data_IF_735751946474
#
_entry.id   IF_735751946474
#
_cell.length_a   1.000
_cell.length_b   1.000
_cell.length_c   1.000
_cell.angle_alpha   90.00
_cell.angle_beta   90.00
_cell.angle_gamma   90.00
#
_symmetry.space_group_name_H-M   'P 1'
#
loop_
_entity.id
_entity.type
_entity.pdbx_description
1 polymer ?
#
# COMPACT_ATOMS: atom_id res chain seq x y z
N UNK A 1 -6.87 11.56 0.10
CA UNK A 1 -6.39 10.59 -0.42
C UNK A 1 -5.16 10.42 -1.06
N UNK A 2 -4.71 11.19 -2.00
CA UNK A 2 -4.15 11.30 -2.85
C UNK A 2 -2.90 11.91 -2.16
N UNK A 3 -2.64 12.39 -1.23
CA UNK A 3 -1.25 12.93 -0.25
C UNK A 3 -1.03 11.54 0.14
N UNK A 4 -1.50 10.79 0.72
CA UNK A 4 -0.93 9.71 2.05
C UNK A 4 -0.71 8.75 0.85
N UNK A 5 -1.46 8.52 -0.28
CA UNK A 5 -1.12 7.34 -1.24
C UNK A 5 0.50 7.74 -1.95
N UNK A 6 0.43 9.20 -2.68
CA UNK A 6 1.56 9.23 -2.70
C UNK A 6 3.12 9.33 -2.06
N UNK A 7 2.55 9.95 -0.06
CA UNK A 7 3.78 9.34 0.36
C UNK A 7 3.80 8.68 0.71
N UNK A 8 3.08 7.39 0.60
CA UNK A 8 3.38 5.85 0.96
C UNK A 8 4.02 5.21 -0.49
N UNK A 9 3.27 5.36 -1.81
CA UNK A 9 4.16 5.15 -2.85
C UNK A 9 5.66 5.60 -3.02
N UNK A 10 6.11 6.72 -2.92
CA UNK A 10 7.24 7.20 -2.80
C UNK A 10 8.37 6.56 -1.89
N UNK A 11 8.22 5.82 -1.12
CA UNK A 11 8.86 4.77 0.27
C UNK A 11 9.47 3.64 -1.36
N UNK A 12 10.82 3.61 -1.23
CA UNK A 12 11.67 2.76 -1.76
C UNK A 12 10.94 1.52 -1.73
N UNK A 13 10.83 0.59 -2.83
CA UNK A 13 9.86 -0.72 -2.92
C UNK A 13 8.86 -0.80 -2.72
N UNK A 14 7.82 0.26 -2.41
CA UNK A 14 6.57 0.21 -2.36
C UNK A 14 6.10 0.03 -4.15
N UNK A 15 5.09 -0.63 -4.44
CA UNK A 15 4.51 -1.28 -5.63
C UNK A 15 3.26 -0.71 -5.70
N UNK A 16 2.51 -0.46 -4.77
CA UNK A 16 1.24 -0.34 -4.25
C UNK A 16 0.57 0.58 -3.12
N UNK A 17 -0.93 1.14 -3.11
CA UNK A 17 -1.36 1.45 -2.31
C UNK A 17 -2.53 1.79 -1.98
N UNK A 18 -3.24 0.87 -0.65
CA UNK A 18 -4.49 1.02 -0.61
C UNK A 18 -4.94 2.27 0.51
N UNK A 19 -6.17 3.00 0.55
CA UNK A 19 -6.69 3.03 1.52
C UNK A 19 -7.94 2.09 2.15
N UNK A 20 -8.09 2.24 3.34
CA UNK A 20 -8.84 0.66 3.64
C UNK A 20 -8.46 -0.47 2.80
N UNK A 21 -9.61 -1.42 2.92
CA UNK A 21 -9.36 -2.80 2.19
C UNK A 21 -9.88 -2.12 0.44
N UNK A 22 -9.27 -0.95 -0.43
CA UNK A 22 -9.41 -0.62 -1.63
C UNK A 22 -9.39 -1.34 -2.31
N UNK A 23 -8.87 -2.65 -2.61
CA UNK A 23 -9.16 -3.54 -3.76
C UNK A 23 -10.10 -4.62 -3.89
N UNK A 24 -10.48 -4.94 -2.64
CA UNK A 24 -11.27 -5.94 -1.91
C UNK A 24 -12.57 -4.70 -2.01
N UNK A 25 -12.87 -3.68 -1.38
CA UNK A 25 -14.26 -2.46 -1.84
C UNK A 25 -14.16 -2.45 -3.20
N UNK A 26 -13.38 -2.42 -4.20
CA UNK A 26 -13.42 -2.09 -5.21
C UNK A 26 -14.53 -3.06 -5.89
N UNK A 27 -13.91 -4.40 -5.74
CA UNK A 27 -14.51 -5.59 -6.25
C UNK A 27 -16.14 -5.91 -5.60
N UNK A 28 -16.90 -5.19 -4.29
CA UNK A 28 -18.10 -5.25 -3.72
C UNK A 28 -19.03 -4.36 -4.31
N UNK A 29 -20.47 -5.26 -4.54
CA UNK A 29 -21.53 -3.96 -4.44
C UNK A 29 -21.53 -2.79 -3.92
N UNK A 30 -22.44 -1.58 -4.00
CA UNK A 30 -22.23 -0.23 -3.26
C UNK A 30 -22.95 -0.45 -2.24
N UNK A 31 -23.92 -1.08 -2.19
CA UNK A 31 -24.63 -1.28 -1.38
C UNK A 31 -23.73 -2.49 0.07
N UNK A 32 -22.80 -2.84 -0.28
CA UNK A 32 -21.77 -3.22 0.56
C UNK A 32 -20.61 -2.65 0.78
N UNK A 33 -20.34 -1.72 0.27
CA UNK A 33 -19.04 -0.84 0.06
C UNK A 33 -19.05 0.65 0.51
N UNK A 34 -20.08 1.13 0.92
CA UNK A 34 -20.43 2.30 2.35
C UNK A 34 -20.33 2.46 3.79
N UNK A 35 -20.08 2.76 4.46
CA UNK A 35 -20.59 3.02 5.95
C UNK A 35 -21.23 3.51 6.15
N UNK A 36 -22.96 2.82 6.82
CA UNK A 36 -23.66 3.33 7.22
C UNK A 36 -23.34 4.27 8.13
N UNK A 37 -23.89 5.40 8.19
CA UNK A 37 -24.10 6.26 9.73
C UNK A 37 -25.18 6.38 10.48
N UNK A 38 -25.18 6.18 12.22
CA UNK A 38 -25.87 5.78 12.80
C UNK A 38 -25.88 6.46 13.91
N UNK A 39 -27.41 7.10 14.66
CA UNK A 39 -27.22 8.08 15.81
C UNK A 39 -27.44 7.51 16.63
N UNK A 40 -26.51 7.70 18.02
CA UNK A 40 -26.35 6.86 19.26
C UNK A 40 -26.06 7.84 20.31
N UNK A 41 -26.39 7.92 21.17
CA UNK A 41 -26.68 9.12 22.24
C UNK A 41 -25.87 10.38 21.46
N UNK A 42 -27.12 11.01 20.70
CA UNK A 42 -26.55 12.34 19.97
C UNK A 42 -25.49 12.58 19.18
N UNK A 43 -24.70 11.66 18.68
CA UNK A 43 -23.58 11.19 18.28
C UNK A 43 -23.36 10.75 17.11
N UNK A 44 -23.17 10.80 16.38
CA UNK A 44 -22.75 9.93 14.51
C UNK A 44 -22.16 9.44 15.08
N UNK A 45 -22.32 8.11 14.61
CA UNK A 45 -21.62 7.17 14.70
C UNK A 45 -21.13 6.02 13.39
N UNK A 46 -20.37 5.04 13.40
CA UNK A 46 -20.18 4.13 12.27
C UNK A 46 -20.21 2.76 12.37
N UNK A 47 -20.73 1.77 12.10
CA UNK A 47 -20.56 0.45 12.55
C UNK A 47 -19.09 -0.15 12.08
N UNK A 48 -18.63 0.39 10.60
CA UNK A 48 -17.75 0.10 10.00
C UNK A 48 -16.45 0.87 9.63
N UNK A 49 -15.46 0.80 8.85
CA UNK A 49 -15.11 1.53 8.08
C UNK A 49 -14.00 0.90 7.28
N UNK A 50 -15.02 0.79 6.37
CA UNK A 50 -14.37 0.66 4.80
C UNK A 50 -13.64 1.43 4.05
N UNK A 51 -14.31 2.47 4.01
CA UNK A 51 -13.73 3.82 3.64
C UNK A 51 -12.16 3.98 4.33
N UNK A 52 -11.83 3.67 5.14
CA UNK A 52 -10.64 3.52 6.11
C UNK A 52 -9.93 4.69 6.70
N UNK A 53 -11.17 5.22 6.99
CA UNK A 53 -11.06 6.68 7.69
C UNK A 53 -11.08 7.92 7.08
N UNK A 54 -11.48 7.68 5.89
CA UNK A 54 -11.54 8.67 4.52
C UNK A 54 -12.19 9.25 3.94
N UNK A 55 -13.00 9.63 3.57
CA UNK A 55 -14.60 10.07 2.83
C UNK A 55 -14.32 11.12 2.08
N UNK A 56 -14.24 10.70 0.56
CA UNK A 56 -14.28 11.88 -0.43
C UNK A 56 -12.39 13.27 -0.01
N UNK A 57 -11.58 12.05 0.63
CA UNK A 57 -10.33 13.36 0.34
C UNK A 57 -9.86 13.55 2.00
N UNK A 58 -11.23 13.54 2.86
CA UNK A 58 -11.05 14.07 4.51
C UNK A 58 -10.96 12.97 5.38
N UNK A 59 -10.99 13.73 6.84
CA UNK A 59 -11.71 12.23 7.72
C UNK A 59 -12.12 12.13 8.36
N UNK A 60 -13.00 11.48 8.02
CA UNK A 60 -14.30 11.13 8.51
C UNK A 60 -14.66 10.47 10.62
N UNK A 61 -13.72 10.82 10.87
CA UNK A 61 -13.68 10.18 12.30
C UNK A 61 -12.76 8.84 12.89
N UNK A 62 -13.09 7.77 11.98
CA UNK A 62 -12.57 6.83 12.34
C UNK A 62 -11.06 6.59 11.92
N UNK A 63 -10.42 5.75 12.38
CA UNK A 63 -8.72 5.22 12.09
C UNK A 63 -8.60 5.54 10.51
N UNK A 64 -7.79 6.24 10.38
CA UNK A 64 -7.15 6.28 8.86
C UNK A 64 -6.73 4.80 8.86
N UNK A 65 -6.94 4.04 7.72
CA UNK A 65 -6.19 2.98 7.19
C UNK A 65 -5.41 3.44 6.13
N UNK A 66 -4.00 3.29 5.99
CA UNK A 66 -3.35 3.22 5.22
C UNK A 66 -2.36 1.83 4.63
N UNK A 67 -2.24 1.26 3.58
CA UNK A 67 -1.41 -0.06 3.62
C UNK A 67 -0.46 0.26 1.99
N UNK A 68 0.96 -0.28 2.47
CA UNK A 68 1.20 -0.15 1.57
C UNK A 68 2.12 -1.83 0.74
N UNK A 69 2.24 -2.02 -0.18
CA UNK A 69 2.70 -3.09 -0.90
C UNK A 69 4.33 -2.80 -1.23
N UNK A 70 4.95 -3.74 -0.92
CA UNK A 70 6.69 -3.71 -0.65
C UNK A 70 6.63 -5.15 -1.19
N UNK A 71 7.59 -4.72 -2.61
CA UNK A 71 8.04 -5.95 -3.34
C UNK A 71 9.02 -5.88 -2.49
N UNK A 72 10.13 -7.59 -2.90
CA UNK A 72 11.46 -7.69 -1.85
C UNK A 72 12.42 -7.05 -2.93
N UNK A 73 13.06 -6.24 -2.08
CA UNK A 73 13.88 -5.29 -2.08
C UNK A 73 15.36 -5.68 -2.13
N UNK A 74 15.95 -7.25 -1.74
CA UNK A 74 17.15 -7.25 -1.29
C UNK A 74 18.02 -8.16 -2.43
N UNK A 75 18.68 -8.09 -3.33
CA UNK A 75 19.38 -8.62 -4.14
C UNK A 75 19.61 -10.48 -3.68
N UNK A 76 18.86 -10.81 -4.47
CA UNK A 76 18.82 -12.42 -4.44
C UNK A 76 20.37 -12.69 -4.80
N UNK A 77 20.95 -13.97 -4.43
CA UNK A 77 22.16 -14.17 -4.58
C UNK A 77 21.90 -15.70 -5.91
N UNK A 78 20.84 -15.72 -6.27
CA UNK A 78 20.28 -16.88 -7.36
C UNK A 78 20.66 -15.22 -8.58
N UNK A 79 21.00 -15.41 -9.12
CA UNK A 79 21.68 -14.86 -10.97
C UNK A 79 20.39 -14.39 -11.45
N UNK A 80 19.87 -13.25 -11.28
CA UNK A 80 19.55 -12.52 -12.34
C UNK A 80 20.01 -12.10 -13.65
N UNK A 81 19.53 -12.50 -14.50
CA UNK A 81 20.46 -11.88 -15.69
C UNK A 81 20.08 -10.06 -15.86
N UNK A 82 21.57 -10.18 -15.89
CA UNK A 82 22.03 -8.75 -16.06
C UNK A 82 23.30 -8.42 -17.32
N UNK A 83 23.62 -7.41 -17.47
CA UNK A 83 24.18 -6.63 -18.35
C UNK A 83 25.23 -6.04 -17.89
N UNK A 84 26.84 -6.14 -18.48
CA UNK A 84 27.84 -4.72 -18.34
C UNK A 84 27.41 -3.65 -19.43
N UNK A 85 27.09 -2.63 -18.70
CA UNK A 85 26.68 -1.34 -19.29
C UNK A 85 28.02 -0.86 -20.52
N UNK A 86 29.21 -0.69 -20.09
CA UNK A 86 30.36 -0.88 -20.52
C UNK A 86 30.88 -1.81 -22.05
N UNK A 87 30.69 -2.81 -21.79
CA UNK A 87 30.99 -4.23 -22.55
C UNK A 87 29.20 -4.73 -23.47
N UNK A 88 28.45 -4.63 -22.99
CA UNK A 88 26.86 -4.80 -23.40
C UNK A 88 26.50 -6.48 -23.21
N UNK A 89 28.11 -6.99 -22.45
CA UNK A 89 27.76 -8.53 -22.48
C UNK A 89 27.46 -8.96 -21.27
N UNK A 90 26.46 -9.94 -21.02
CA UNK A 90 25.74 -10.68 -20.10
C UNK A 90 26.97 -10.83 -18.59
N UNK A 91 26.14 -9.93 -17.66
CA UNK A 91 26.69 -10.26 -16.16
C UNK A 91 25.93 -10.64 -14.92
N UNK A 92 26.28 -10.78 -13.79
CA UNK A 92 25.97 -11.05 -12.81
C UNK A 92 25.86 -9.83 -12.20
N UNK A 93 24.47 -9.15 -11.74
CA UNK A 93 24.25 -8.18 -10.74
C UNK A 93 25.03 -7.92 -9.22
N UNK A 94 25.39 -6.81 -8.96
CA UNK A 94 26.17 -7.11 -7.71
C UNK A 94 25.29 -7.18 -6.83
N UNK A 95 25.62 -7.97 -5.30
CA UNK A 95 25.53 -8.28 -4.50
C UNK A 95 25.40 -7.10 -3.32
N UNK A 96 24.12 -6.75 -3.13
CA UNK A 96 24.52 -5.10 -2.21
C UNK A 96 23.36 -5.12 -1.36
N UNK A 97 23.04 -6.14 -0.49
CA UNK A 97 21.99 -6.20 0.50
C UNK A 97 21.45 -7.61 0.70
N UNK A 98 21.50 -7.89 2.59
CA UNK A 98 21.63 -9.24 2.54
C UNK A 98 20.60 -9.71 3.58
N UNK A 99 19.69 -8.76 3.83
CA UNK A 99 18.31 -9.13 4.92
C UNK A 99 17.03 -9.55 3.42
N UNK A 100 16.86 -10.91 4.39
CA UNK A 100 15.72 -11.29 3.97
C UNK A 100 14.38 -10.87 3.55
N UNK A 101 13.66 -9.87 4.37
CA UNK A 101 12.77 -8.98 4.40
C UNK A 101 13.01 -7.51 4.94
N UNK A 102 12.86 -6.19 4.40
CA UNK A 102 12.61 -4.71 5.11
C UNK A 102 10.99 -4.51 5.18
N UNK A 103 10.03 -5.40 5.56
CA UNK A 103 8.86 -5.00 5.77
C UNK A 103 8.62 -4.26 7.04
N UNK A 104 8.93 -4.83 7.85
CA UNK A 104 9.17 -4.50 9.40
C UNK A 104 9.73 -3.14 9.65
N UNK A 105 10.63 -2.53 8.90
CA UNK A 105 11.99 -1.46 9.19
C UNK A 105 11.70 -0.19 9.32
#
# INVERSE_FOLDING_TARGET
DGRLAGAVCSIPAVKGVELGPAFDLAARPGSRAQDPLFLRDGAVVRDSNHAGGLEAGITNGEPVLVRGAMKPLSSVRSAIASVDFATGAAADPPYVRSDVTAVPA
#
